data_IF_820210891662
#
_entry.id   IF_820210891662
#
_cell.length_a   1.000
_cell.length_b   1.000
_cell.length_c   1.000
_cell.angle_alpha   90.00
_cell.angle_beta   90.00
_cell.angle_gamma   90.00
#
_symmetry.space_group_name_H-M   'P 1'
#
loop_
_entity.id
_entity.type
_entity.pdbx_description
1 polymer ?
#
# COMPACT_ATOMS: atom_id res chain seq x y z
N UNK A 1 -2.43 21.52 -18.82
CA UNK A 1 -2.20 22.02 -17.64
C UNK A 1 -1.52 21.12 -16.48
N UNK A 2 -0.68 20.87 -15.90
CA UNK A 2 -0.28 20.05 -14.99
C UNK A 2 -1.04 20.59 -13.52
N UNK A 3 -2.04 20.11 -13.08
CA UNK A 3 -2.40 20.48 -11.83
C UNK A 3 -1.70 20.13 -10.47
N UNK A 4 -1.55 20.57 -9.71
CA UNK A 4 -0.93 20.35 -8.45
C UNK A 4 -1.54 18.70 -7.49
N UNK A 5 -0.15 18.04 -7.45
CA UNK A 5 -0.33 16.52 -7.37
C UNK A 5 -1.28 16.35 -5.81
N UNK A 6 -1.22 17.40 -4.78
CA UNK A 6 -1.92 17.45 -3.57
C UNK A 6 -3.47 17.38 -4.04
N UNK A 7 -3.90 17.79 -5.15
CA UNK A 7 -5.31 17.76 -5.37
C UNK A 7 -5.78 16.31 -5.76
N UNK A 8 -4.69 15.32 -6.09
CA UNK A 8 -4.90 13.93 -6.13
C UNK A 8 -4.32 13.15 -5.03
N UNK A 9 -3.74 13.35 -4.45
CA UNK A 9 -3.15 12.64 -3.52
C UNK A 9 -2.79 13.18 -1.55
N UNK A 10 -3.54 14.45 -1.68
CA UNK A 10 -3.60 15.09 -0.87
C UNK A 10 -4.70 15.35 0.09
N UNK A 11 -6.05 14.41 -0.38
CA UNK A 11 -7.20 14.55 -0.12
C UNK A 11 -7.52 13.44 1.41
N UNK A 12 -7.98 14.02 2.76
CA UNK A 12 -8.78 13.71 3.47
C UNK A 12 -8.61 12.28 3.19
N UNK A 13 -8.53 11.64 4.52
CA UNK A 13 -7.97 9.60 4.56
C UNK A 13 -7.46 9.30 3.62
N UNK A 14 -7.06 9.90 2.79
CA UNK A 14 -5.64 9.04 1.92
C UNK A 14 -5.40 7.76 1.56
N UNK A 15 -4.17 8.37 2.99
CA UNK A 15 -3.32 7.27 3.44
C UNK A 15 -3.70 6.66 4.86
N UNK A 16 -4.89 5.55 4.55
CA UNK A 16 -4.82 4.76 5.72
C UNK A 16 -3.68 3.55 5.93
N UNK A 17 -3.62 3.79 7.45
CA UNK A 17 -2.23 3.14 8.52
C UNK A 17 -2.37 2.75 9.10
N UNK A 18 -2.10 1.10 9.17
CA UNK A 18 -2.52 0.49 10.44
C UNK A 18 -1.87 1.10 11.80
N UNK A 19 -1.87 -0.25 12.82
CA UNK A 19 -1.25 0.08 14.12
C UNK A 19 0.13 0.18 13.90
N UNK A 20 0.58 1.18 14.66
CA UNK A 20 2.54 0.97 14.74
C UNK A 20 2.87 -0.41 15.24
N UNK A 21 3.82 -1.06 14.50
CA UNK A 21 4.51 -2.28 14.94
C UNK A 21 5.75 -1.59 15.36
N UNK A 22 5.98 -2.66 16.80
CA UNK A 22 7.55 -2.41 16.90
C UNK A 22 8.66 -3.10 16.18
N UNK A 23 9.80 -2.63 16.09
CA UNK A 23 10.56 -3.21 14.99
C UNK A 23 10.95 -4.83 15.49
N UNK A 24 11.28 -4.78 16.82
CA UNK A 24 11.18 -6.23 17.60
C UNK A 24 10.35 -7.40 17.03
N UNK A 25 8.86 -7.24 16.36
CA UNK A 25 8.11 -8.06 16.20
C UNK A 25 8.52 -8.40 14.38
N UNK A 26 9.38 -7.71 13.48
CA UNK A 26 9.51 -7.43 12.23
C UNK A 26 11.12 -7.96 12.17
N UNK A 27 11.69 -9.04 12.04
CA UNK A 27 12.87 -9.11 12.15
C UNK A 27 13.93 -8.87 10.83
N UNK A 28 13.03 -9.22 9.95
CA UNK A 28 13.48 -9.10 8.46
C UNK A 28 12.60 -7.89 7.60
N UNK A 29 12.76 -6.76 7.22
CA UNK A 29 11.37 -5.69 6.83
C UNK A 29 11.78 -6.17 5.00
N UNK A 30 12.55 -7.18 4.76
CA UNK A 30 13.17 -7.01 3.17
C UNK A 30 12.90 -8.55 2.74
N UNK A 31 11.68 -9.39 3.34
CA UNK A 31 10.92 -10.65 3.57
C UNK A 31 9.87 -10.46 3.76
N UNK A 32 8.67 -9.72 3.80
CA UNK A 32 7.50 -9.91 4.22
C UNK A 32 6.81 -9.92 3.30
N UNK A 33 5.65 -10.92 3.17
CA UNK A 33 4.30 -10.83 2.25
C UNK A 33 3.61 -9.34 2.35
N UNK A 34 3.19 -8.38 1.27
CA UNK A 34 1.88 -7.92 1.54
C UNK A 34 0.76 -8.13 0.49
N UNK A 35 -0.67 -7.89 1.02
CA UNK A 35 -1.84 -8.35 0.28
C UNK A 35 -2.79 -7.49 0.27
N UNK A 36 -3.62 -6.73 -0.74
CA UNK A 36 -4.85 -6.25 -0.55
C UNK A 36 -6.01 -7.00 -1.29
N UNK A 37 -7.01 -6.75 -0.54
CA UNK A 37 -8.62 -7.92 -0.92
C UNK A 37 -9.06 -6.46 -1.38
N UNK A 38 -10.03 -6.66 -2.12
CA UNK A 38 -11.64 -5.97 -1.97
C UNK A 38 -12.69 -7.12 -2.10
N UNK A 39 -13.66 -7.07 -1.09
CA UNK A 39 -14.59 -7.99 -1.33
C UNK A 39 -14.27 -9.67 -0.88
N UNK A 40 -13.28 -9.74 -0.44
CA UNK A 40 -12.66 -10.49 -0.09
C UNK A 40 -11.73 -11.26 -1.20
N UNK A 41 -11.88 -10.77 -2.47
CA UNK A 41 -10.83 -11.45 -3.58
C UNK A 41 -9.44 -10.88 -3.23
N UNK A 42 -8.08 -11.05 -3.65
CA UNK A 42 -7.24 -10.51 -3.59
C UNK A 42 -6.73 -9.66 -4.63
N UNK A 43 -6.49 -8.55 -4.68
CA UNK A 43 -6.20 -7.07 -6.03
C UNK A 43 -4.67 -7.30 -6.23
N UNK A 44 -4.12 -7.16 -5.04
CA UNK A 44 -2.51 -7.18 -4.79
C UNK A 44 -2.19 -7.98 -4.02
N UNK A 45 -0.74 -8.31 -4.51
CA UNK A 45 0.33 -9.12 -3.65
C UNK A 45 1.28 -9.36 -4.01
N UNK A 46 2.58 -8.60 -3.27
CA UNK A 46 4.18 -9.10 -3.92
C UNK A 46 4.53 -9.40 -2.47
N UNK A 47 6.46 -9.53 -2.55
CA UNK A 47 6.64 -9.78 -1.29
C UNK A 47 8.23 -8.79 -1.53
N UNK A 48 8.51 -8.32 -0.28
CA UNK A 48 9.26 -7.24 -0.20
C UNK A 48 11.16 -7.60 -0.24
N UNK A 49 10.82 -8.50 -0.63
CA UNK A 49 12.27 -9.25 -1.18
C UNK A 49 12.74 -8.93 -2.38
N UNK A 50 11.45 -8.32 -3.12
CA UNK A 50 11.50 -7.89 -5.02
C UNK A 50 12.12 -6.64 -4.82
N UNK A 51 12.24 -5.95 -3.86
CA UNK A 51 13.08 -4.59 -3.31
C UNK A 51 12.04 -3.92 -3.26
N UNK A 52 10.71 -3.71 -2.65
CA UNK A 52 9.65 -2.34 -1.74
C UNK A 52 9.64 -2.40 -0.96
N UNK A 53 10.11 -1.58 -0.43
CA UNK A 53 10.19 -0.89 1.33
C UNK A 53 9.29 0.82 0.94
N UNK A 54 8.49 1.31 1.90
CA UNK A 54 7.84 2.34 2.36
C UNK A 54 8.03 3.63 1.89
N UNK A 55 6.23 3.51 1.39
CA UNK A 55 6.13 4.48 0.45
C UNK A 55 6.42 4.86 -1.14
N UNK A 56 7.42 3.38 -1.42
CA UNK A 56 8.27 3.63 -2.53
C UNK A 56 7.21 3.25 -4.21
N UNK A 57 6.01 2.18 -3.66
CA UNK A 57 5.25 2.04 -4.73
C UNK A 57 4.26 1.11 -4.49
N UNK A 58 3.01 0.85 -5.21
CA UNK A 58 1.55 0.08 -4.77
C UNK A 58 2.29 -1.43 -6.06
N UNK A 59 2.56 -2.22 -5.06
CA UNK A 59 2.67 -3.37 -6.41
C UNK A 59 1.39 -3.84 -7.71
N UNK A 60 1.81 -3.96 -8.64
CA UNK A 60 1.14 -4.12 -9.76
C UNK A 60 -0.58 -4.53 -9.77
N UNK A 61 -1.69 -4.15 -9.96
CA UNK A 61 -2.69 -4.42 -9.66
C UNK A 61 -3.25 -3.58 -9.44
N UNK A 62 -2.68 -2.32 -8.79
CA UNK A 62 -3.58 -1.12 -8.94
C UNK A 62 -4.58 -0.89 -9.45
N UNK A 63 -5.56 -0.62 -8.78
CA UNK A 63 -7.48 -0.43 -9.85
C UNK A 63 -8.17 0.37 -8.93
N UNK A 64 -9.43 0.70 -9.62
CA UNK A 64 -10.51 1.30 -8.91
C UNK A 64 -11.10 0.92 -7.78
N UNK A 65 -11.30 1.22 -6.98
CA UNK A 65 -12.22 0.68 -5.46
C UNK A 65 -13.71 1.73 -5.68
N UNK A 66 -14.87 0.96 -5.45
CA UNK A 66 -16.31 1.60 -5.54
C UNK A 66 -16.35 1.49 -4.38
N UNK A 67 -17.64 2.62 -4.44
CA UNK A 67 -18.07 3.08 -2.87
C UNK A 67 -19.25 2.20 -2.95
N UNK A 68 -19.10 1.03 -1.82
CA UNK A 68 -20.12 0.11 -1.22
C UNK A 68 -21.90 0.79 -1.29
#
# INVERSE_FOLDING_TARGET
MCLPWSAAKGQDTFTPISSILPKSMLPDPHNVELWLKVDGQIRQKGSTTEGDVILTGTPKGAGPVNIG
#
